data_IF_999431004038
#
_entry.id   IF_999431004038
#
_cell.length_a   1.000
_cell.length_b   1.000
_cell.length_c   1.000
_cell.angle_alpha   90.00
_cell.angle_beta   90.00
_cell.angle_gamma   90.00
#
_symmetry.space_group_name_H-M   'P 1'
#
loop_
_entity.id
_entity.type
_entity.pdbx_description
1 polymer ?
#
# COMPACT_ATOMS: atom_id res chain seq x y z
N UNK A 1 -7.60 -27.66 28.33
CA UNK A 1 -8.74 -27.76 27.68
C UNK A 1 -8.87 -27.26 26.21
N UNK A 2 -8.07 -27.04 25.76
CA UNK A 2 -7.60 -25.97 24.21
C UNK A 2 -9.54 -25.83 23.62
N UNK A 3 -10.09 -24.63 24.11
CA UNK A 3 -11.09 -24.50 23.23
C UNK A 3 -10.80 -24.65 21.72
N UNK A 4 -11.76 -25.79 20.85
CA UNK A 4 -11.54 -25.44 19.43
C UNK A 4 -11.64 -24.61 18.49
N UNK A 5 -11.08 -23.79 17.86
CA UNK A 5 -11.41 -22.69 16.95
C UNK A 5 -11.50 -23.18 14.96
N UNK A 6 -12.50 -21.85 14.59
CA UNK A 6 -12.92 -21.93 13.46
C UNK A 6 -12.25 -21.07 12.65
N UNK A 7 -12.21 -20.89 11.42
CA UNK A 7 -11.39 -19.29 10.68
C UNK A 7 -13.46 -18.95 9.83
N UNK A 8 -13.13 -18.10 10.03
CA UNK A 8 -14.42 -17.04 9.60
C UNK A 8 -14.12 -16.48 8.40
N UNK A 9 -14.35 -16.91 7.09
CA UNK A 9 -13.77 -16.39 5.88
C UNK A 9 -14.12 -14.91 5.61
N UNK A 10 -16.01 -14.40 6.42
CA UNK A 10 -16.11 -13.32 6.06
C UNK A 10 -15.61 -12.25 7.37
N UNK A 11 -15.21 -12.23 8.34
CA UNK A 11 -14.97 -11.51 8.96
C UNK A 11 -13.55 -11.52 9.65
N UNK A 12 -12.11 -12.82 8.68
CA UNK A 12 -11.09 -12.91 9.05
C UNK A 12 -10.99 -13.24 10.09
N UNK A 13 -11.64 -13.83 11.40
CA UNK A 13 -11.71 -13.97 12.41
C UNK A 13 -11.80 -15.43 12.94
N UNK A 14 -10.77 -15.97 13.80
CA UNK A 14 -10.84 -16.85 14.66
C UNK A 14 -12.18 -17.01 15.42
N UNK A 15 -12.94 -18.09 15.71
CA UNK A 15 -14.13 -17.90 16.28
C UNK A 15 -14.10 -19.49 16.86
N UNK A 16 -14.56 -19.62 18.32
CA UNK A 16 -14.87 -20.93 19.04
C UNK A 16 -16.07 -21.49 17.95
N UNK A 17 -15.47 -22.71 17.96
CA UNK A 17 -15.89 -23.89 16.48
C UNK A 17 -16.99 -24.13 17.55
N UNK A 18 -17.88 -23.77 18.67
CA UNK A 18 -19.12 -24.35 19.70
C UNK A 18 -20.01 -23.44 19.01
N UNK A 19 -19.51 -21.91 18.83
CA UNK A 19 -20.39 -20.92 18.43
C UNK A 19 -20.34 -20.72 16.78
N UNK A 20 -19.90 -21.42 16.23
CA UNK A 20 -19.22 -21.17 14.92
C UNK A 20 -20.22 -20.98 13.82
N UNK A 21 -21.67 -21.84 13.74
CA UNK A 21 -22.73 -22.12 13.27
C UNK A 21 -23.38 -20.61 13.54
N UNK A 22 -23.68 -20.30 14.93
CA UNK A 22 -24.26 -19.37 15.01
C UNK A 22 -23.32 -17.49 14.77
N UNK A 23 -22.45 -17.63 14.96
CA UNK A 23 -21.69 -16.47 14.40
C UNK A 23 -21.53 -16.39 12.78
N UNK A 24 -21.45 -17.46 11.84
CA UNK A 24 -21.98 -17.23 10.70
C UNK A 24 -23.08 -16.89 10.32
N UNK A 25 -24.30 -17.01 11.00
CA UNK A 25 -25.71 -16.54 10.41
C UNK A 25 -25.28 -14.65 10.58
N UNK A 26 -24.86 -14.33 12.32
CA UNK A 26 -24.50 -12.69 12.44
C UNK A 26 -23.60 -11.94 11.89
N UNK A 27 -22.77 -13.15 11.44
CA UNK A 27 -21.52 -12.09 10.67
C UNK A 27 -21.95 -11.99 9.19
N UNK A 28 -22.49 -12.90 8.23
CA UNK A 28 -23.20 -12.49 6.82
C UNK A 28 -23.98 -11.18 6.87
N UNK A 29 -24.82 -11.06 8.20
CA UNK A 29 -26.03 -10.18 8.39
C UNK A 29 -25.16 -8.88 8.45
N UNK A 30 -24.58 -8.48 9.54
CA UNK A 30 -23.74 -7.47 9.91
C UNK A 30 -22.31 -6.83 9.27
N UNK A 31 -21.22 -7.91 8.78
CA UNK A 31 -20.20 -7.60 8.27
C UNK A 31 -20.35 -7.74 6.84
N UNK A 32 -19.81 -6.87 6.05
CA UNK A 32 -19.54 -7.45 4.61
C UNK A 32 -18.41 -7.11 4.13
N UNK A 33 -17.63 -7.69 3.14
CA UNK A 33 -16.32 -7.60 3.29
C UNK A 33 -16.46 -6.27 1.76
N UNK A 34 -15.87 -5.89 1.64
CA UNK A 34 -15.12 -4.70 0.90
C UNK A 34 -14.66 -5.08 -0.27
N UNK A 35 -15.47 -4.77 -1.69
CA UNK A 35 -14.91 -5.28 -2.75
C UNK A 35 -13.90 -4.36 -3.39
N UNK A 36 -13.59 -3.46 -2.63
CA UNK A 36 -12.03 -2.52 -3.38
C UNK A 36 -10.80 -3.20 -2.49
N UNK A 37 -10.79 -3.33 -1.50
CA UNK A 37 -9.42 -3.49 0.11
C UNK A 37 -10.09 -5.10 0.37
N UNK A 38 -11.36 -5.86 0.04
CA UNK A 38 -11.37 -6.96 0.84
C UNK A 38 -11.20 -7.01 2.68
N UNK A 39 -11.58 -6.24 2.96
CA UNK A 39 -11.24 -5.63 4.09
C UNK A 39 -12.59 -5.93 4.83
N UNK A 40 -13.10 -7.10 6.13
CA UNK A 40 -14.39 -7.42 6.84
C UNK A 40 -15.05 -5.77 7.36
N UNK A 41 -15.90 -4.99 6.93
CA UNK A 41 -16.92 -3.84 7.74
C UNK A 41 -17.77 -4.23 7.80
N UNK A 42 -18.63 -3.68 9.50
CA UNK A 42 -19.52 -3.38 9.36
C UNK A 42 -20.52 -2.83 8.55
N UNK A 43 -21.44 -3.29 7.99
CA UNK A 43 -22.68 -2.62 7.12
C UNK A 43 -23.36 -1.33 7.78
N UNK A 44 -23.33 -1.10 8.65
CA UNK A 44 -23.69 -0.06 9.35
C UNK A 44 -22.57 1.03 9.26
N UNK A 45 -21.27 0.80 9.27
CA UNK A 45 -20.27 1.58 9.30
C UNK A 45 -19.75 1.80 7.89
N UNK A 46 -19.91 1.22 6.56
CA UNK A 46 -19.85 0.90 5.04
C UNK A 46 -19.40 2.08 4.67
N UNK A 47 -20.66 2.63 4.78
CA UNK A 47 -19.89 4.15 4.12
C UNK A 47 -18.92 4.90 4.56
N UNK A 48 -18.80 4.67 6.40
CA UNK A 48 -17.99 5.08 6.72
C UNK A 48 -16.28 5.00 6.16
N UNK A 49 -16.01 3.64 6.50
CA UNK A 49 -15.00 2.97 5.82
C UNK A 49 -14.87 3.34 4.53
N UNK A 50 -15.72 3.72 3.48
CA UNK A 50 -15.58 3.85 2.24
C UNK A 50 -14.75 5.64 2.03
N UNK A 51 -15.08 6.09 2.98
CA UNK A 51 -15.36 8.01 3.00
C UNK A 51 -13.71 7.62 3.90
N UNK A 52 -13.19 7.09 4.79
CA UNK A 52 -11.90 6.85 5.60
C UNK A 52 -10.84 6.19 4.45
N UNK A 53 -11.00 5.24 3.91
CA UNK A 53 -10.40 4.70 2.86
C UNK A 53 -10.28 4.31 1.54
N UNK A 54 -11.43 4.61 1.07
CA UNK A 54 -11.42 4.87 -0.67
C UNK A 54 -11.87 5.87 -1.29
N UNK A 55 -11.51 7.35 -0.28
CA UNK A 55 -11.28 8.54 -1.11
C UNK A 55 -9.93 8.33 -2.00
N UNK A 56 -10.56 9.44 -2.84
CA UNK A 56 -9.37 9.98 -4.24
C UNK A 56 -8.43 11.06 -3.08
N UNK A 57 -6.93 10.99 -2.98
CA UNK A 57 -6.23 11.79 -2.33
C UNK A 57 -5.03 11.90 -3.74
N UNK A 58 -4.54 13.67 -3.57
CA UNK A 58 -3.41 13.47 -4.84
C UNK A 58 -2.20 13.24 -4.13
N UNK A 59 -1.33 12.39 -4.67
CA UNK A 59 -0.35 12.03 -4.69
C UNK A 59 0.80 13.28 -4.49
N UNK A 60 2.03 13.35 -3.32
CA UNK A 60 2.48 13.99 -2.78
C UNK A 60 3.49 14.53 -4.10
N UNK A 61 4.17 13.23 -4.74
CA UNK A 61 4.68 13.48 -5.68
C UNK A 61 4.69 13.59 -6.86
N UNK A 62 3.15 12.70 -7.85
CA UNK A 62 2.83 13.02 -9.46
C UNK A 62 1.28 13.55 -9.38
N UNK A 63 1.17 14.74 -8.08
CA UNK A 63 -0.15 15.28 -8.17
C UNK A 63 -1.42 14.26 -9.26
N UNK A 64 -1.32 13.01 -9.03
CA UNK A 64 -2.81 12.38 -9.79
C UNK A 64 -2.97 12.04 -8.35
N UNK A 65 -4.86 12.26 -8.42
CA UNK A 65 -5.25 11.44 -7.63
C UNK A 65 -5.85 10.25 -7.49
N UNK A 66 -5.21 9.47 -6.58
CA UNK A 66 -4.96 7.99 -5.99
C UNK A 66 -5.85 7.63 -4.59
N UNK A 67 -6.28 6.43 -4.81
CA UNK A 67 -7.29 6.14 -3.81
C UNK A 67 -6.11 6.17 -2.60
N UNK A 68 -6.70 6.42 -1.28
CA UNK A 68 -5.85 6.16 -0.04
C UNK A 68 -5.50 5.34 0.56
N UNK A 69 -5.66 4.10 0.15
CA UNK A 69 -5.41 3.21 0.79
C UNK A 69 -4.44 2.09 -0.25
N UNK A 70 -4.04 2.95 -1.53
CA UNK A 70 -3.43 2.62 -2.44
C UNK A 70 -1.89 3.49 -2.37
N UNK A 71 -2.30 4.59 -1.63
CA UNK A 71 -1.64 5.48 -1.99
C UNK A 71 -0.02 5.74 -1.45
N UNK A 72 0.34 4.87 -0.32
CA UNK A 72 1.53 4.03 0.05
C UNK A 72 2.41 3.69 -0.80
N UNK A 73 1.66 2.43 -1.13
CA UNK A 73 2.16 1.49 -1.86
C UNK A 73 2.51 2.06 -3.20
N UNK A 74 1.89 3.37 -4.18
CA UNK A 74 1.96 4.15 -4.96
C UNK A 74 3.07 4.77 -4.54
N UNK A 75 3.16 5.63 -3.93
CA UNK A 75 4.37 6.71 -3.36
C UNK A 75 5.82 5.44 -2.93
N UNK A 76 5.51 4.45 -2.48
CA UNK A 76 6.75 3.52 -2.62
C UNK A 76 7.41 2.87 -4.13
N UNK A 77 6.05 2.77 -4.70
CA UNK A 77 7.04 1.47 -5.97
C UNK A 77 6.21 1.86 -6.96
N UNK A 78 5.32 2.43 -7.21
CA UNK A 78 4.34 2.98 -8.92
C UNK A 78 4.61 3.89 -9.47
N UNK A 79 4.88 5.51 -8.07
CA UNK A 79 5.05 6.56 -8.79
C UNK A 79 6.20 6.90 -9.50
N UNK A 80 5.90 7.74 -10.63
CA UNK A 80 7.08 7.59 -11.85
C UNK A 80 7.94 9.29 -11.12
N UNK A 81 6.99 9.51 -10.54
CA UNK A 81 7.92 10.85 -9.59
C UNK A 81 8.47 10.31 -7.97
N UNK A 82 8.75 9.56 -7.85
CA UNK A 82 9.15 8.72 -6.59
C UNK A 82 10.39 9.18 -6.60
N UNK A 83 11.05 9.69 -5.56
CA UNK A 83 12.67 9.81 -5.46
C UNK A 83 13.03 8.90 -5.04
N UNK A 84 14.33 8.35 -5.79
CA UNK A 84 15.23 7.42 -6.09
C UNK A 84 16.63 8.14 -6.11
N UNK A 85 17.59 7.36 -5.25
CA UNK A 85 19.14 8.04 -5.40
C UNK A 85 19.50 7.64 -6.51
N UNK A 86 20.50 8.25 -6.26
CA UNK A 86 21.83 8.09 -7.61
C UNK A 86 22.80 6.85 -7.23
N UNK A 87 23.52 5.61 -8.36
CA UNK A 87 24.02 5.30 -8.30
C UNK A 87 25.44 5.64 -7.84
N UNK A 88 25.71 6.79 -8.31
CA UNK A 88 26.94 7.13 -8.71
C UNK A 88 27.03 8.78 -7.96
N UNK A 89 25.93 8.95 -6.77
CA UNK A 89 26.09 10.23 -6.62
C UNK A 89 25.03 10.15 -4.91
N UNK A 90 25.44 11.28 -4.08
CA UNK A 90 24.46 11.27 -2.64
C UNK A 90 23.09 11.94 -3.57
N UNK A 91 22.97 12.37 -4.51
CA UNK A 91 21.59 12.89 -5.10
C UNK A 91 20.57 11.82 -4.95
N UNK A 92 19.30 12.75 -4.86
CA UNK A 92 18.06 12.07 -5.21
C UNK A 92 17.61 12.83 -6.24
N UNK A 93 16.77 12.05 -7.60
CA UNK A 93 16.09 12.45 -8.16
C UNK A 93 14.43 12.15 -8.55
N UNK A 94 13.64 12.24 -9.58
CA UNK A 94 12.20 11.69 -9.42
C UNK A 94 13.00 10.40 -10.71
N UNK A 95 11.85 9.59 -10.23
CA UNK A 95 12.60 8.15 -10.64
C UNK A 95 12.71 8.17 -12.57
N UNK A 96 11.88 8.98 -13.19
CA UNK A 96 11.14 9.92 -14.88
C UNK A 96 12.57 10.84 -15.02
N UNK A 97 13.44 11.07 -14.29
CA UNK A 97 14.79 11.95 -14.58
C UNK A 97 16.12 10.97 -14.11
N UNK A 98 16.05 10.25 -13.28
CA UNK A 98 16.58 9.00 -12.38
C UNK A 98 17.71 8.86 -13.85
N UNK A 99 17.65 8.67 -14.42
CA UNK A 99 18.44 7.31 -16.06
C UNK A 99 18.93 9.15 -16.80
N UNK A 100 18.67 10.14 -17.18
CA UNK A 100 19.23 11.14 -18.02
C UNK A 100 20.30 11.55 -16.97
N UNK A 101 20.51 11.94 -15.41
CA UNK A 101 20.96 12.02 -14.52
C UNK A 101 22.01 11.08 -14.27
N UNK A 102 21.90 9.45 -14.43
CA UNK A 102 22.87 8.66 -14.37
C UNK A 102 23.85 8.24 -15.53
N UNK A 103 23.53 8.76 -16.63
CA UNK A 103 24.58 8.70 -17.70
C UNK A 103 24.92 9.80 -17.95
N UNK A 104 24.91 11.21 -17.52
CA UNK A 104 25.50 12.30 -17.19
C UNK A 104 26.23 12.11 -15.78
N UNK A 105 26.15 11.17 -14.86
CA UNK A 105 27.13 11.41 -13.64
C UNK A 105 27.68 9.99 -13.94
N UNK A 106 27.26 8.97 -14.56
CA UNK A 106 28.19 8.25 -14.74
C UNK A 106 29.56 8.28 -15.44
N UNK A 107 29.25 9.25 -16.59
CA UNK A 107 30.38 9.58 -17.01
C UNK A 107 30.92 10.57 -17.02
N UNK A 108 30.94 10.90 -15.81
CA UNK A 108 31.69 12.37 -15.33
C UNK A 108 33.41 10.56 -14.62
N UNK A 109 34.26 10.80 -15.47
CA UNK A 109 35.29 10.03 -15.02
C UNK A 109 36.44 11.47 -14.11
N UNK A 110 36.61 11.47 -13.17
CA UNK A 110 37.45 12.56 -12.34
C UNK A 110 38.66 11.79 -12.71
N UNK A 111 39.43 12.95 -12.95
CA UNK A 111 41.50 12.49 -13.13
C UNK A 111 41.97 12.17 -12.31
N UNK A 112 42.33 11.15 -11.76
CA UNK A 112 43.25 10.66 -10.40
C UNK A 112 44.23 11.20 -10.56
N UNK A 113 43.98 12.08 -9.66
CA UNK A 113 45.06 13.35 -8.95
C UNK A 113 46.56 12.43 -8.40
N UNK A 114 46.53 11.09 -8.45
CA UNK A 114 47.67 10.08 -7.88
C UNK A 114 48.52 9.47 -9.51
N UNK A 115 47.63 9.06 -10.53
CA UNK A 115 48.42 9.11 -12.23
C UNK A 115 48.40 10.06 -12.66
N UNK A 116 49.69 10.94 -12.89
CA UNK A 116 50.40 11.43 -14.00
C UNK A 116 51.07 10.63 -14.81
#
# INVERSE_FOLDING_TARGET
>A
MEEEQKFCKNCKRNVAAVNFVLHIAYCERKIQLCQLCGEPAPRSEFDAHLKEYHILEDCNFCKLPIEKWKLDSHQADQCYKRLVNCKYCDLSRTFDTISEHEESCGSRTDECSFCK
#
